data_IF_653154783411
#
_entry.id   IF_653154783411
#
_cell.length_a   1.000
_cell.length_b   1.000
_cell.length_c   1.000
_cell.angle_alpha   90.00
_cell.angle_beta   90.00
_cell.angle_gamma   90.00
#
_symmetry.space_group_name_H-M   'P 1'
#
loop_
_entity.id
_entity.type
_entity.pdbx_description
1 polymer ?
#
# COMPACT_ATOMS: atom_id res chain seq x y z
N UNK A 1 -8.78 7.84 -30.74
CA UNK A 1 -10.14 6.53 -29.82
C UNK A 1 -8.98 4.88 -30.27
N UNK A 2 -7.81 4.21 -29.26
CA UNK A 2 -7.43 3.22 -29.18
C UNK A 2 -8.14 2.32 -28.08
N UNK A 3 -8.70 1.13 -28.34
CA UNK A 3 -9.22 0.19 -27.61
C UNK A 3 -8.31 -0.59 -26.91
N UNK A 4 -7.86 -0.35 -25.37
CA UNK A 4 -6.88 -1.29 -24.53
C UNK A 4 -7.49 -2.68 -24.32
N UNK A 5 -8.62 -2.76 -23.43
CA UNK A 5 -9.47 -3.79 -22.97
C UNK A 5 -10.48 -4.08 -22.45
N UNK A 6 -11.08 -5.03 -22.62
CA UNK A 6 -12.62 -5.76 -21.99
C UNK A 6 -12.88 -5.62 -21.16
N UNK A 7 -13.26 -5.29 -19.71
CA UNK A 7 -13.76 -5.69 -18.15
C UNK A 7 -15.45 -5.22 -17.95
N UNK A 8 -15.39 -5.98 -16.98
CA UNK A 8 -16.22 -5.80 -16.12
C UNK A 8 -16.06 -4.41 -14.96
N UNK A 9 -17.49 -4.20 -15.02
CA UNK A 9 -17.72 -2.78 -13.69
C UNK A 9 -19.00 -3.37 -13.05
N UNK A 10 -18.94 -1.89 -12.13
CA UNK A 10 -20.19 -1.80 -11.71
C UNK A 10 -21.00 -0.62 -12.01
N UNK A 11 -22.67 -0.53 -12.08
CA UNK A 11 -23.34 0.56 -12.27
C UNK A 11 -23.16 1.54 -10.96
N UNK A 12 -23.04 2.63 -10.82
CA UNK A 12 -23.01 3.27 -10.14
C UNK A 12 -24.10 3.78 -9.24
N UNK A 13 -25.28 3.19 -9.68
CA UNK A 13 -26.42 3.87 -9.26
C UNK A 13 -27.27 1.97 -8.15
N UNK A 14 -27.42 1.22 -9.59
CA UNK A 14 -28.11 -0.09 -9.03
C UNK A 14 -26.95 -0.89 -8.74
N UNK A 15 -25.75 -0.78 -8.88
CA UNK A 15 -24.67 -1.49 -8.57
C UNK A 15 -24.64 -2.90 -9.47
N UNK A 16 -25.42 -2.73 -10.35
CA UNK A 16 -25.59 -3.95 -11.60
C UNK A 16 -24.48 -4.16 -12.39
N UNK A 17 -23.85 -5.66 -12.34
CA UNK A 17 -22.42 -5.54 -13.09
C UNK A 17 -22.94 -5.68 -14.37
N UNK A 18 -21.71 -5.09 -15.00
CA UNK A 18 -21.79 -4.74 -16.69
C UNK A 18 -20.16 -4.21 -17.10
N UNK A 19 -20.50 -5.38 -18.40
CA UNK A 19 -19.37 -4.72 -19.65
C UNK A 19 -19.20 -3.50 -19.52
N UNK A 20 -17.64 -3.00 -19.51
CA UNK A 20 -16.73 -1.93 -19.22
C UNK A 20 -15.87 -2.38 -20.01
N UNK A 21 -15.10 -1.14 -20.43
CA UNK A 21 -14.67 -0.78 -21.82
C UNK A 21 -13.38 -0.08 -21.62
N UNK A 22 -11.67 0.02 -21.28
CA UNK A 22 -10.80 0.66 -20.92
C UNK A 22 -10.25 0.30 -22.38
N UNK A 23 -9.81 2.31 -23.27
CA UNK A 23 -9.39 2.82 -24.19
C UNK A 23 -8.81 4.54 -24.02
N UNK A 24 -8.06 4.41 -24.34
CA UNK A 24 -6.93 5.80 -24.90
C UNK A 24 -7.83 6.76 -25.50
N UNK A 25 -7.65 8.43 -25.32
CA UNK A 25 -8.16 9.01 -26.09
C UNK A 25 -7.69 10.31 -25.59
N UNK A 26 -6.94 10.86 -26.57
CA UNK A 26 -6.64 12.66 -26.11
C UNK A 26 -5.14 12.27 -25.24
N UNK A 27 -4.43 11.28 -24.86
CA UNK A 27 -3.29 11.49 -24.14
C UNK A 27 -4.17 10.88 -22.81
N UNK A 28 -5.38 10.53 -22.97
CA UNK A 28 -5.69 9.96 -21.24
C UNK A 28 -6.54 8.76 -21.48
N UNK A 29 -6.50 7.79 -20.35
CA UNK A 29 -7.56 6.82 -20.45
C UNK A 29 -8.59 6.85 -19.68
N UNK A 30 -9.89 6.30 -20.20
CA UNK A 30 -11.15 6.18 -19.80
C UNK A 30 -11.53 5.20 -19.43
N UNK A 31 -12.55 4.72 -19.06
CA UNK A 31 -13.28 3.45 -18.59
C UNK A 31 -14.80 3.62 -19.08
N UNK A 32 -15.68 3.46 -19.92
CA UNK A 32 -16.76 3.29 -20.19
C UNK A 32 -17.77 2.33 -19.90
N UNK A 33 -19.08 2.22 -19.67
CA UNK A 33 -19.77 1.18 -19.29
C UNK A 33 -21.14 1.66 -19.62
N UNK A 34 -22.17 0.81 -20.23
CA UNK A 34 -23.82 1.49 -20.33
C UNK A 34 -24.64 0.30 -19.65
N UNK A 35 -25.60 1.29 -18.56
CA UNK A 35 -26.29 0.87 -17.68
C UNK A 35 -27.61 0.78 -18.56
N UNK A 36 -28.70 -0.34 -18.42
CA UNK A 36 -29.82 -0.30 -19.62
C UNK A 36 -30.60 0.67 -18.58
N UNK A 37 -30.95 1.13 -17.62
CA UNK A 37 -31.35 1.45 -16.83
C UNK A 37 -31.09 3.06 -16.45
N UNK A 38 -29.59 3.55 -16.30
CA UNK A 38 -29.39 4.59 -15.88
C UNK A 38 -28.10 5.33 -16.88
N UNK A 39 -28.29 4.33 -17.74
CA UNK A 39 -27.13 5.39 -19.31
C UNK A 39 -25.91 5.42 -19.45
N UNK A 40 -24.85 5.93 -19.93
CA UNK A 40 -24.08 5.33 -20.53
C UNK A 40 -22.79 6.61 -19.24
N UNK A 41 -21.87 5.79 -18.33
CA UNK A 41 -20.83 6.19 -17.78
C UNK A 41 -19.48 6.36 -18.63
N UNK A 42 -18.90 7.44 -18.58
CA UNK A 42 -17.50 7.43 -18.91
C UNK A 42 -16.68 8.37 -17.74
N UNK A 43 -15.88 7.25 -17.35
CA UNK A 43 -14.94 8.47 -16.27
C UNK A 43 -13.51 8.79 -16.43
N UNK A 44 -12.90 8.83 -16.13
CA UNK A 44 -10.91 9.42 -16.44
C UNK A 44 -10.27 8.38 -15.75
N UNK A 45 -9.82 6.92 -16.21
CA UNK A 45 -9.57 6.16 -15.47
C UNK A 45 -7.51 6.32 -15.06
N UNK A 46 -6.92 7.55 -15.95
CA UNK A 46 -5.88 7.74 -15.97
C UNK A 46 -5.40 9.27 -16.70
N UNK A 47 -4.83 10.38 -16.14
CA UNK A 47 -4.66 11.43 -16.90
C UNK A 47 -3.90 11.12 -18.08
N UNK A 48 -3.07 10.19 -17.61
CA UNK A 48 -1.54 9.91 -18.77
C UNK A 48 -1.72 8.94 -19.24
N UNK A 49 -1.65 8.53 -20.25
CA UNK A 49 -1.79 7.23 -21.34
C UNK A 49 -0.56 6.81 -21.44
N UNK A 50 0.63 7.66 -21.27
CA UNK A 50 2.16 7.10 -21.24
C UNK A 50 2.33 6.33 -19.91
N UNK A 51 2.27 7.14 -18.87
CA UNK A 51 2.41 6.54 -17.78
C UNK A 51 1.30 5.50 -17.50
N UNK A 52 0.22 5.04 -17.83
CA UNK A 52 -0.51 3.89 -18.29
C UNK A 52 0.10 2.59 -18.59
N UNK A 53 0.23 3.19 -19.47
CA UNK A 53 1.01 2.13 -20.03
C UNK A 53 2.62 1.46 -19.90
N UNK A 54 3.43 2.70 -19.15
CA UNK A 54 4.20 2.40 -18.52
C UNK A 54 4.20 1.78 -17.12
N UNK A 55 3.32 1.85 -16.20
CA UNK A 55 2.65 0.92 -15.31
C UNK A 55 2.66 -0.46 -15.54
N UNK A 56 2.30 -1.18 -16.57
CA UNK A 56 1.78 -2.65 -16.90
C UNK A 56 2.87 -3.10 -17.44
N UNK A 57 4.21 -2.59 -17.64
CA UNK A 57 5.67 -3.04 -17.91
C UNK A 57 5.84 -3.91 -16.24
N UNK A 58 5.20 -3.84 -15.22
CA UNK A 58 5.92 -3.80 -13.49
C UNK A 58 4.59 -5.51 -13.49
N UNK A 59 3.87 -5.93 -14.18
CA UNK A 59 3.15 -7.06 -13.99
C UNK A 59 3.98 -8.19 -13.38
N UNK A 60 3.08 -8.86 -12.81
CA UNK A 60 3.31 -10.42 -12.03
C UNK A 60 3.00 -10.94 -11.94
N UNK A 61 3.22 -12.09 -12.64
CA UNK A 61 2.46 -13.73 -12.67
C UNK A 61 1.55 -14.05 -11.40
N UNK A 62 0.12 -13.80 -11.34
CA UNK A 62 -0.70 -13.84 -10.36
C UNK A 62 -0.08 -14.83 -9.14
N UNK A 63 0.49 -15.31 -8.02
CA UNK A 63 0.12 -16.18 -7.21
C UNK A 63 -1.55 -16.95 -6.25
N UNK A 64 -1.79 -17.64 -6.94
CA UNK A 64 -3.17 -17.91 -6.53
C UNK A 64 -3.05 -18.91 -5.15
N UNK A 65 -4.13 -18.68 -4.63
CA UNK A 65 -4.57 -19.26 -3.64
C UNK A 65 -4.65 -20.87 -3.64
N UNK A 66 -4.50 -21.83 -2.61
CA UNK A 66 -4.96 -23.04 -3.35
C UNK A 66 -6.16 -23.82 -2.47
N UNK A 67 -6.54 -23.24 -1.11
CA UNK A 67 -7.68 -23.47 -0.73
C UNK A 67 -8.68 -22.35 -0.76
N UNK A 68 -9.28 -22.30 -1.66
CA UNK A 68 -10.59 -21.07 -1.75
C UNK A 68 -11.79 -21.96 -1.20
N UNK A 69 -12.40 -21.11 -0.38
CA UNK A 69 -13.61 -21.40 0.78
C UNK A 69 -15.16 -21.15 -0.05
N UNK A 70 -14.65 -20.89 -1.16
CA UNK A 70 -16.14 -20.41 -1.67
C UNK A 70 -16.12 -20.58 -3.17
N UNK A 71 -17.35 -21.05 -3.33
CA UNK A 71 -17.58 -21.49 -4.99
C UNK A 71 -18.15 -20.77 -5.97
N UNK A 72 -18.06 -20.59 -7.41
CA UNK A 72 -18.64 -19.19 -8.04
C UNK A 72 -19.91 -19.62 -8.41
N UNK A 73 -20.91 -20.00 -7.90
CA UNK A 73 -22.13 -20.62 -8.49
C UNK A 73 -22.75 -19.95 -7.62
N UNK A 74 -22.39 -18.51 -7.48
CA UNK A 74 -23.61 -17.10 -7.40
C UNK A 74 -22.66 -16.20 -7.76
N UNK A 75 -23.10 -14.97 -7.87
CA UNK A 75 -22.70 -13.72 -8.80
C UNK A 75 -21.76 -12.70 -7.83
N UNK A 76 -21.14 -12.54 -8.33
CA UNK A 76 -19.82 -11.86 -7.24
C UNK A 76 -20.64 -10.40 -7.25
N UNK A 77 -20.84 -9.48 -6.07
CA UNK A 77 -20.23 -9.43 -5.14
C UNK A 77 -21.43 -10.35 -3.94
N UNK A 78 -22.37 -10.91 -4.34
CA UNK A 78 -23.20 -11.38 -3.49
C UNK A 78 -22.94 -13.10 -3.04
N UNK A 79 -21.91 -13.42 -3.70
CA UNK A 79 -21.79 -14.68 -2.85
C UNK A 79 -20.11 -14.41 -2.56
N UNK A 80 -20.13 -13.40 -1.02
CA UNK A 80 -18.14 -13.17 -1.25
C UNK A 80 -17.52 -14.40 -0.17
N UNK A 81 -16.19 -14.60 -0.28
CA UNK A 81 -15.47 -15.79 0.24
C UNK A 81 -14.11 -15.41 -0.69
N UNK A 82 -13.06 -16.52 -0.57
CA UNK A 82 -12.08 -16.20 -1.24
C UNK A 82 -12.33 -17.55 -2.47
N UNK A 83 -12.86 -16.81 -3.96
CA UNK A 83 -13.30 -18.38 -4.50
C UNK A 83 -11.81 -17.49 -5.95
N UNK A 84 -12.63 -18.38 -6.80
CA UNK A 84 -11.03 -18.51 -8.44
C UNK A 84 -11.06 -17.44 -8.70
N UNK A 85 -11.59 -16.20 -9.23
CA UNK A 85 -11.64 -15.06 -8.99
C UNK A 85 -10.05 -13.99 -8.10
N UNK A 86 -9.92 -14.69 -7.19
CA UNK A 86 -8.99 -14.36 -5.84
C UNK A 86 -7.80 -14.79 -6.59
N UNK A 87 -6.85 -13.76 -7.17
CA UNK A 87 -5.56 -14.92 -8.31
C UNK A 87 -4.49 -14.06 -7.33
N UNK A 88 -4.76 -13.09 -6.61
CA UNK A 88 -3.41 -13.03 -5.78
C UNK A 88 -3.73 -13.40 -4.27
N UNK A 89 -2.42 -13.87 -3.31
CA UNK A 89 -1.95 -14.55 -2.13
C UNK A 89 -2.86 -12.78 -1.00
N UNK A 90 -3.39 -13.50 0.26
CA UNK A 90 -3.76 -12.60 1.49
C UNK A 90 -2.01 -11.79 1.44
N UNK A 91 -2.02 -10.79 1.20
CA UNK A 91 -0.71 -10.41 1.58
C UNK A 91 -0.83 -9.31 3.17
N UNK A 92 -2.31 -8.65 2.76
CA UNK A 92 -2.64 -8.01 3.91
C UNK A 92 -3.92 -7.85 4.54
N UNK A 93 -4.18 -9.09 5.78
CA UNK A 93 -5.45 -9.10 5.94
C UNK A 93 -6.28 -7.33 6.58
N UNK A 94 -7.03 -7.01 6.25
CA UNK A 94 -8.42 -5.95 6.67
C UNK A 94 -9.43 -6.56 7.09
N UNK A 95 -9.42 -6.14 8.50
CA UNK A 95 -10.52 -6.62 9.31
C UNK A 95 -10.94 -5.21 10.32
N UNK A 96 -12.31 -5.12 10.06
CA UNK A 96 -13.01 -4.18 10.45
C UNK A 96 -13.53 -4.29 11.99
N UNK A 97 -13.04 -3.80 12.66
CA UNK A 97 -13.79 -4.29 14.34
C UNK A 97 -14.65 -4.22 14.52
N UNK A 98 -15.39 -2.55 13.99
CA UNK A 98 -16.23 -2.25 15.02
C UNK A 98 -16.81 -1.04 13.74
N UNK A 99 -17.73 -1.01 13.54
CA UNK A 99 -18.59 0.18 12.30
C UNK A 99 -18.68 1.61 13.21
N UNK A 100 -18.39 1.80 14.57
CA UNK A 100 -18.63 2.91 15.15
C UNK A 100 -17.38 3.58 15.03
N UNK A 101 -17.60 5.17 15.09
CA UNK A 101 -17.03 6.41 14.28
C UNK A 101 -16.97 7.12 15.55
N UNK A 102 -15.97 8.21 16.04
CA UNK A 102 -15.61 9.34 16.77
C UNK A 102 -15.55 10.72 15.58
N UNK A 103 -16.11 9.93 14.52
CA UNK A 103 -15.86 11.34 13.32
C UNK A 103 -17.37 11.13 12.29
N UNK A 104 -17.73 12.17 11.88
CA UNK A 104 -18.36 11.72 10.63
C UNK A 104 -17.63 12.23 9.46
N UNK A 105 -16.85 11.85 8.78
CA UNK A 105 -16.11 12.64 8.06
C UNK A 105 -16.88 12.38 6.59
N UNK A 106 -17.21 13.46 5.10
CA UNK A 106 -17.66 13.50 4.22
C UNK A 106 -17.55 12.77 3.40
N UNK A 107 -16.47 12.19 3.11
CA UNK A 107 -16.03 11.44 2.13
C UNK A 107 -15.63 9.88 2.43
N UNK A 108 -16.11 9.67 3.68
CA UNK A 108 -16.03 8.05 4.16
C UNK A 108 -16.67 6.72 3.29
N UNK A 109 -15.96 6.53 2.67
CA UNK A 109 -16.10 5.22 1.45
C UNK A 109 -16.74 4.22 2.34
N UNK A 110 -16.37 3.71 4.05
CA UNK A 110 -17.11 2.76 4.49
C UNK A 110 -17.94 3.35 5.18
N UNK A 111 -18.75 4.61 4.80
CA UNK A 111 -20.05 5.22 5.56
C UNK A 111 -20.38 4.75 7.31
N UNK A 112 -19.23 4.84 8.27
CA UNK A 112 -19.46 4.92 9.19
C UNK A 112 -20.13 5.20 10.13
N UNK A 113 -20.82 4.66 11.06
CA UNK A 113 -21.71 5.29 12.29
C UNK A 113 -22.49 5.70 11.50
N UNK A 114 -23.43 5.37 10.12
CA UNK A 114 -24.57 5.57 10.24
C UNK A 114 -25.61 4.47 9.37
N UNK A 115 -24.50 3.39 9.59
CA UNK A 115 -25.03 1.85 9.18
C UNK A 115 -26.68 1.91 10.70
N UNK A 116 -27.67 1.78 10.91
CA UNK A 116 -29.05 1.16 11.46
C UNK A 116 -28.46 0.28 12.60
N UNK A 117 -27.34 -0.30 12.29
CA UNK A 117 -27.07 -1.60 12.82
C UNK A 117 -25.36 -1.25 13.40
N UNK A 118 -25.48 -1.87 14.73
CA UNK A 118 -23.54 -1.82 15.54
C UNK A 118 -23.27 -3.23 14.89
N UNK A 119 -22.30 -2.97 13.75
CA UNK A 119 -21.04 -4.17 14.02
C UNK A 119 -19.93 -4.22 14.85
N UNK A 120 -20.06 -4.83 15.56
CA UNK A 120 -18.35 -5.03 16.51
C UNK A 120 -18.51 -6.69 17.17
N UNK A 121 -17.29 -7.35 16.30
CA UNK A 121 -17.41 -8.70 16.94
C UNK A 121 -17.05 -9.08 17.58
N UNK A 122 -17.05 -10.07 18.44
CA UNK A 122 -16.37 -10.68 20.03
C UNK A 122 -14.88 -10.68 19.54
N UNK A 123 -14.06 -11.12 20.47
CA UNK A 123 -13.07 -11.33 20.45
C UNK A 123 -12.65 -12.88 20.11
N UNK A 124 -13.46 -13.53 20.30
CA UNK A 124 -13.58 -14.75 19.49
C UNK A 124 -13.59 -14.62 18.24
N UNK A 125 -14.96 -14.48 17.56
CA UNK A 125 -15.12 -14.27 16.10
C UNK A 125 -13.60 -13.74 15.59
N UNK A 126 -13.02 -12.59 15.97
CA UNK A 126 -11.81 -11.83 15.30
C UNK A 126 -10.80 -12.74 15.44
N UNK A 127 -10.49 -13.83 16.53
CA UNK A 127 -9.64 -14.60 16.48
C UNK A 127 -10.04 -15.48 15.28
N UNK A 128 -11.14 -16.74 15.07
CA UNK A 128 -11.91 -17.01 13.98
C UNK A 128 -11.51 -16.57 12.53
N UNK A 129 -11.71 -14.74 12.32
CA UNK A 129 -11.23 -14.76 11.49
C UNK A 129 -9.88 -14.07 11.02
N UNK A 130 -9.31 -14.01 12.11
CA UNK A 130 -7.48 -14.16 11.91
C UNK A 130 -7.07 -15.79 11.54
N UNK A 131 -7.61 -16.40 11.96
CA UNK A 131 -7.54 -18.27 11.63
C UNK A 131 -7.77 -18.30 10.47
N UNK A 132 -8.58 -17.84 9.89
CA UNK A 132 -9.17 -17.92 8.68
C UNK A 132 -8.05 -17.58 7.35
N UNK A 133 -7.59 -16.19 8.14
CA UNK A 133 -6.66 -15.79 7.49
C UNK A 133 -5.96 -16.61 7.15
N UNK A 134 -4.80 -17.05 8.31
CA UNK A 134 -3.36 -18.05 8.58
C UNK A 134 -3.54 -19.58 7.77
N UNK A 135 -5.01 -19.79 7.65
CA UNK A 135 -5.31 -21.17 7.14
C UNK A 135 -4.95 -20.87 5.50
N UNK A 136 -5.04 -19.55 5.24
CA UNK A 136 -4.24 -19.62 3.17
C UNK A 136 -3.35 -20.47 3.07
N UNK A 137 -3.24 -20.77 1.65
CA UNK A 137 -2.46 -21.77 1.22
C UNK A 137 -1.81 -21.11 -0.49
N UNK A 138 -0.80 -21.47 -0.54
CA UNK A 138 0.24 -22.16 -0.01
C UNK A 138 1.18 -21.39 0.96
N UNK A 139 0.82 -19.74 0.85
CA UNK A 139 1.51 -19.04 2.51
C UNK A 139 0.20 -18.40 3.08
N UNK A 140 0.60 -18.76 4.33
CA UNK A 140 -0.39 -18.42 5.31
C UNK A 140 -0.45 -16.32 5.41
N UNK A 141 -1.17 -15.67 5.80
CA UNK A 141 -1.21 -14.46 5.16
C UNK A 141 -0.16 -13.88 6.48
N UNK A 142 0.46 -13.14 6.07
CA UNK A 142 1.44 -12.50 7.13
C UNK A 142 1.02 -11.44 7.99
N UNK A 143 0.14 -10.39 7.56
CA UNK A 143 -0.12 -9.03 8.51
C UNK A 143 -1.70 -8.83 8.27
N UNK A 144 -1.78 -8.26 9.19
CA UNK A 144 -3.32 -8.27 9.73
C UNK A 144 -3.31 -6.39 9.94
N UNK A 145 -4.13 -5.36 9.42
CA UNK A 145 -4.98 -3.89 10.12
C UNK A 145 -6.13 -4.52 10.41
N UNK A 146 -6.06 -3.73 11.42
CA UNK A 146 -7.43 -3.32 12.55
C UNK A 146 -8.18 -2.24 11.78
N UNK A 147 -9.10 -2.21 11.30
CA UNK A 147 -9.65 -1.13 10.81
C UNK A 147 -11.18 -0.75 11.43
N UNK A 148 -12.16 -0.12 10.84
CA UNK A 148 -13.64 -0.06 10.98
C UNK A 148 -14.02 0.64 11.55
N UNK A 149 -14.95 1.51 11.34
CA UNK A 149 -15.04 2.68 12.20
C UNK A 149 -13.77 3.60 12.49
N UNK A 150 -13.68 4.05 13.86
CA UNK A 150 -12.48 3.67 14.06
C UNK A 150 -11.49 2.81 15.09
N UNK A 151 -11.08 2.19 14.88
CA UNK A 151 -10.69 0.79 15.82
C UNK A 151 -10.10 1.15 16.93
N UNK A 152 -9.62 2.29 17.64
CA UNK A 152 -9.36 2.79 18.66
C UNK A 152 -10.56 3.46 19.19
N UNK A 153 -11.27 3.55 19.17
CA UNK A 153 -12.72 3.59 20.18
C UNK A 153 -12.86 2.55 21.09
N UNK A 154 -12.80 1.17 20.54
CA UNK A 154 -12.73 -0.21 21.21
C UNK A 154 -11.68 -0.01 22.15
N UNK A 155 -12.65 -0.60 23.69
CA UNK A 155 -11.86 -0.59 24.93
C UNK A 155 -10.96 -1.57 24.91
N UNK A 156 -10.93 -2.87 24.22
CA UNK A 156 -10.17 -4.05 24.19
C UNK A 156 -9.33 -4.32 22.56
N UNK A 157 -9.05 -2.60 22.28
CA UNK A 157 -7.92 -2.73 20.82
C UNK A 157 -6.80 -3.33 21.44
N UNK A 158 -6.20 -2.90 22.46
CA UNK A 158 -5.06 -3.85 22.67
C UNK A 158 -4.84 -4.91 23.59
N UNK A 159 -6.06 -6.03 23.49
CA UNK A 159 -6.08 -7.06 23.34
C UNK A 159 -6.18 -7.51 22.36
N UNK A 160 -7.09 -7.39 20.96
CA UNK A 160 -7.22 -7.54 19.86
C UNK A 160 -5.83 -7.64 19.03
N UNK A 161 -5.04 -7.14 19.41
CA UNK A 161 -3.29 -6.41 18.97
C UNK A 161 -2.90 -7.88 19.46
N UNK A 162 -2.84 -8.20 20.57
CA UNK A 162 -2.35 -10.00 21.13
C UNK A 162 -2.77 -10.70 20.12
N UNK A 163 -4.18 -10.69 20.31
CA UNK A 163 -4.79 -12.00 19.74
C UNK A 163 -4.03 -11.91 18.43
N UNK A 164 -4.28 -11.05 17.74
CA UNK A 164 -3.17 -10.98 16.35
C UNK A 164 -2.21 -12.00 16.57
N UNK A 165 -1.00 -11.17 17.17
CA UNK A 165 0.39 -11.60 17.62
C UNK A 165 -0.04 -13.55 17.41
N UNK A 166 -1.14 -13.61 18.94
CA UNK A 166 -0.78 -15.13 19.47
C UNK A 166 -1.16 -16.24 18.12
N UNK A 167 -1.96 -15.49 16.91
CA UNK A 167 -2.38 -16.60 15.84
C UNK A 167 -1.45 -16.18 15.18
N UNK A 168 -0.03 -15.71 15.38
CA UNK A 168 1.24 -15.89 14.26
C UNK A 168 1.51 -14.97 13.03
N UNK A 169 0.96 -13.63 13.30
CA UNK A 169 0.61 -12.35 12.58
C UNK A 169 2.31 -11.89 12.95
N UNK A 170 3.08 -11.92 12.09
CA UNK A 170 4.85 -10.71 11.70
C UNK A 170 4.42 -9.75 11.94
N UNK A 171 3.59 -9.33 11.23
CA UNK A 171 2.94 -7.54 11.13
C UNK A 171 1.29 -7.22 11.47
N UNK A 172 1.44 -6.46 12.25
CA UNK A 172 0.30 -5.84 12.42
C UNK A 172 0.02 -4.50 12.61
N UNK A 173 -0.98 -4.01 12.00
CA UNK A 173 -1.00 -2.65 12.29
C UNK A 173 -2.74 -1.85 12.85
N UNK A 174 -2.83 -0.69 12.46
CA UNK A 174 -3.82 -0.24 12.89
C UNK A 174 -4.16 1.06 12.05
N UNK A 175 -5.64 1.36 11.69
CA UNK A 175 -5.62 1.86 11.06
C UNK A 175 -6.67 2.98 11.94
N UNK A 176 -6.17 4.53 11.83
CA UNK A 176 -6.83 5.16 12.75
C UNK A 176 -6.93 6.29 12.46
N UNK A 177 -7.46 7.49 12.94
CA UNK A 177 -7.73 8.76 12.61
C UNK A 177 -6.79 9.76 14.20
N UNK A 178 -6.18 8.75 14.87
CA UNK A 178 -5.60 9.12 15.99
C UNK A 178 -5.54 10.40 17.00
N UNK A 179 -7.27 10.30 17.57
CA UNK A 179 -7.76 11.33 18.16
C UNK A 179 -7.24 10.12 19.32
N UNK A 180 -7.80 9.41 19.58
CA UNK A 180 -7.44 8.03 21.08
C UNK A 180 -6.20 8.22 21.02
N UNK A 181 -4.54 7.60 20.41
CA UNK A 181 -3.34 8.30 20.30
C UNK A 181 -3.06 10.02 20.77
N UNK A 182 -3.52 10.42 20.07
CA UNK A 182 -3.19 12.22 21.19
C UNK A 182 -3.88 11.89 22.49
N UNK A 183 -4.98 11.84 22.90
CA UNK A 183 -6.16 11.99 24.01
C UNK A 183 -5.45 10.96 25.28
N UNK A 184 -4.70 9.97 25.21
CA UNK A 184 -4.13 8.66 25.90
C UNK A 184 -2.72 8.76 25.36
N UNK A 185 -2.13 9.73 26.23
CA UNK A 185 -0.18 8.82 26.47
C UNK A 185 -0.02 7.66 26.37
N UNK A 186 -0.40 6.87 26.96
CA UNK A 186 -0.48 5.36 27.36
C UNK A 186 -0.42 4.41 26.30
N UNK A 187 -1.86 4.65 25.39
CA UNK A 187 -2.38 3.94 24.50
C UNK A 187 -1.44 3.27 23.26
N UNK A 188 -0.48 3.93 22.56
CA UNK A 188 0.87 4.06 22.18
C UNK A 188 1.50 3.33 22.59
N UNK A 189 2.20 2.65 23.68
CA UNK A 189 3.00 2.19 24.39
C UNK A 189 1.98 0.99 24.33
N UNK A 190 1.26 0.92 24.97
CA UNK A 190 0.34 -0.11 25.07
C UNK A 190 -0.12 -1.06 23.89
N UNK A 191 -0.25 -0.47 22.76
CA UNK A 191 -0.10 -1.24 21.60
C UNK A 191 1.10 -1.62 20.84
N UNK A 192 2.40 -0.68 21.54
CA UNK A 192 3.87 -1.04 21.23
C UNK A 192 4.31 -2.63 22.15
N UNK A 193 3.73 -2.23 23.12
CA UNK A 193 3.72 -3.84 23.95
C UNK A 193 3.17 -4.42 23.44
N UNK A 194 1.88 -4.24 23.36
CA UNK A 194 1.06 -5.67 22.89
C UNK A 194 1.39 -6.26 21.23
N UNK A 195 2.64 -5.77 20.94
CA UNK A 195 3.41 -6.12 19.80
C UNK A 195 2.98 -5.38 18.10
N UNK A 196 1.92 -4.43 18.33
CA UNK A 196 1.80 -3.25 17.29
C UNK A 196 2.80 -2.88 16.44
N UNK A 197 3.20 -2.98 14.89
CA UNK A 197 4.55 -2.29 14.46
C UNK A 197 4.22 -1.47 13.32
N UNK A 198 2.60 -0.78 12.84
CA UNK A 198 2.66 0.07 12.80
C UNK A 198 1.52 1.06 12.83
N UNK A 199 1.21 2.08 13.14
CA UNK A 199 -0.03 2.81 12.91
C UNK A 199 -0.06 3.51 11.26
N UNK A 200 -1.12 3.70 11.02
CA UNK A 200 -1.42 3.25 9.92
C UNK A 200 -2.61 5.13 9.92
N UNK A 201 -1.89 6.30 10.15
CA UNK A 201 -2.42 7.70 10.61
C UNK A 201 -2.91 8.14 9.18
N UNK A 202 -4.38 8.53 9.60
CA UNK A 202 -5.13 9.14 8.66
C UNK A 202 -4.15 10.69 8.57
N UNK A 203 -4.03 11.73 7.89
CA UNK A 203 -2.98 12.59 7.66
C UNK A 203 -3.32 13.37 6.21
N UNK A 204 -4.90 14.39 6.45
CA UNK A 204 -5.31 14.64 4.87
C UNK A 204 -4.51 16.07 4.75
N UNK A 205 -3.26 16.79 5.53
CA UNK A 205 -2.66 18.08 5.05
C UNK A 205 -1.94 18.54 6.23
N UNK A 206 -1.06 19.49 5.55
CA UNK A 206 -0.02 20.42 6.75
C UNK A 206 -0.78 21.24 7.47
N UNK A 207 -1.93 21.76 7.02
CA UNK A 207 -2.96 23.03 7.30
C UNK A 207 -4.37 22.46 7.81
N UNK A 208 -5.23 23.71 8.37
CA UNK A 208 -6.55 23.05 9.25
C UNK A 208 -7.65 22.63 8.15
N UNK A 209 -7.63 23.19 7.07
CA UNK A 209 -8.52 23.28 5.72
C UNK A 209 -9.54 22.04 5.40
N UNK A 210 -8.18 21.24 5.12
CA UNK A 210 -8.03 19.68 4.94
C UNK A 210 -9.18 18.75 5.58
N UNK A 211 -8.72 18.76 6.53
CA UNK A 211 -9.52 18.04 8.00
C UNK A 211 -10.51 18.53 8.42
N UNK A 212 -11.09 19.99 7.92
CA UNK A 212 -12.33 20.38 7.86
C UNK A 212 -13.59 20.08 6.67
N UNK A 213 -12.42 20.00 5.94
CA UNK A 213 -13.59 19.58 4.76
C UNK A 213 -14.06 18.47 4.43
N UNK A 214 -12.84 17.28 4.71
CA UNK A 214 -12.87 15.84 4.39
C UNK A 214 -12.76 15.39 5.99
N UNK A 215 -13.04 15.40 6.90
CA UNK A 215 -13.53 14.81 8.27
C UNK A 215 -14.64 15.47 8.66
N UNK A 216 -14.80 16.80 8.86
CA UNK A 216 -15.82 17.30 9.37
C UNK A 216 -15.33 17.88 10.55
N UNK A 217 -14.29 18.06 10.95
CA UNK A 217 -13.33 18.28 12.34
C UNK A 217 -12.25 19.08 11.88
N UNK A 218 -11.48 20.01 12.29
CA UNK A 218 -10.03 20.31 12.68
C UNK A 218 -9.60 19.20 13.54
N UNK A 219 -9.00 18.89 13.12
CA UNK A 219 -8.20 17.76 14.13
C UNK A 219 -6.57 17.31 13.92
N UNK A 220 -5.99 18.60 13.09
CA UNK A 220 -4.68 18.95 13.08
C UNK A 220 -3.65 18.81 14.08
N UNK A 221 -3.72 19.38 14.95
CA UNK A 221 -3.38 19.26 16.34
C UNK A 221 -3.16 17.96 17.09
N UNK A 222 -4.53 16.99 16.61
CA UNK A 222 -4.91 15.98 17.32
C UNK A 222 -3.59 14.88 16.44
N UNK A 223 -3.20 15.30 15.31
CA UNK A 223 -2.95 14.09 14.51
C UNK A 223 -0.82 14.75 15.19
N UNK A 224 -0.60 15.94 15.42
CA UNK A 224 0.68 16.22 16.19
C UNK A 224 0.67 15.38 17.21
N UNK A 225 -0.58 15.81 18.32
CA UNK A 225 -0.02 15.40 19.98
C UNK A 225 0.26 13.31 19.00
N UNK A 226 -0.47 12.75 18.58
CA UNK A 226 -0.54 11.37 18.02
C UNK A 226 0.90 10.97 17.44
N UNK A 227 1.61 11.43 17.07
CA UNK A 227 2.57 11.45 16.66
C UNK A 227 4.04 11.35 18.01
N UNK A 228 3.78 12.85 18.50
CA UNK A 228 4.69 13.12 19.39
C UNK A 228 4.58 11.63 20.64
N UNK A 229 2.99 11.24 20.82
CA UNK A 229 3.09 10.05 21.84
C UNK A 229 3.59 8.88 20.98
N UNK A 230 3.57 8.74 20.15
CA UNK A 230 4.21 7.30 19.11
C UNK A 230 5.50 7.40 19.38
N UNK A 231 6.02 8.67 18.97
CA UNK A 231 7.44 8.88 18.64
C UNK A 231 8.36 8.52 20.04
N UNK A 232 7.69 8.64 21.44
CA UNK A 232 8.01 8.49 22.87
C UNK A 232 7.95 7.03 23.01
N UNK A 233 6.78 6.36 22.57
CA UNK A 233 6.28 4.71 22.21
C UNK A 233 7.44 3.92 21.27
N UNK A 234 8.03 4.67 20.28
CA UNK A 234 8.83 3.90 19.25
C UNK A 234 8.19 3.46 18.52
N UNK A 235 6.77 3.80 18.16
CA UNK A 235 5.93 3.09 17.31
C UNK A 235 5.89 3.60 16.10
N UNK A 236 6.00 3.14 15.06
CA UNK A 236 6.12 3.83 13.89
C UNK A 236 4.97 3.93 13.34
N UNK A 237 4.75 5.33 12.19
CA UNK A 237 3.67 5.63 11.49
C UNK A 237 4.06 5.51 9.90
N UNK A 238 2.97 5.51 9.16
CA UNK A 238 2.97 5.29 8.29
C UNK A 238 1.78 6.82 7.84
N UNK A 239 1.80 7.65 7.16
CA UNK A 239 0.98 9.14 7.06
C UNK A 239 0.03 8.18 5.81
N UNK A 240 -1.20 8.76 5.85
CA UNK A 240 -2.16 8.09 5.25
C UNK A 240 -3.26 9.50 4.49
N UNK A 241 -3.05 10.08 3.82
CA UNK A 241 -3.89 11.39 3.37
C UNK A 241 -4.89 10.80 2.17
N UNK A 242 -5.88 10.96 2.92
CA UNK A 242 -6.84 10.75 1.44
C UNK A 242 -7.11 12.22 0.40
N UNK A 243 -6.25 11.94 -0.33
CA UNK A 243 -6.22 12.95 -1.49
C UNK A 243 -7.41 13.63 -2.23
N UNK A 244 -8.32 14.52 -2.36
CA UNK A 244 -9.25 15.32 -3.46
C UNK A 244 -9.22 16.32 -3.88
N UNK A 245 -9.14 16.45 -5.37
CA UNK A 245 -8.81 17.77 -6.34
C UNK A 245 -9.21 18.98 -5.68
N UNK A 246 -8.76 19.85 -5.88
CA UNK A 246 -9.08 21.19 -4.74
C UNK A 246 -9.21 21.03 -3.60
N UNK A 247 -9.25 19.95 -2.84
CA UNK A 247 -8.94 20.33 -1.44
C UNK A 247 -7.64 20.69 -0.68
N UNK A 248 -6.80 19.35 -1.32
CA UNK A 248 -5.37 18.94 -0.44
C UNK A 248 -4.27 18.53 -1.55
N UNK A 249 -4.64 18.19 -2.59
CA UNK A 249 -3.63 18.49 -3.60
C UNK A 249 -2.40 18.99 -3.55
N UNK A 250 -2.59 20.13 -3.67
CA UNK A 250 -1.54 21.05 -3.64
C UNK A 250 -0.75 20.85 -2.08
N UNK A 251 -1.22 20.13 -1.04
CA UNK A 251 -0.14 19.65 -0.05
C UNK A 251 0.84 18.38 -0.12
N UNK A 252 0.61 17.96 -1.50
CA UNK A 252 1.53 16.30 -1.54
C UNK A 252 3.35 16.37 -1.55
N UNK A 253 3.28 17.85 -1.88
CA UNK A 253 4.98 18.19 -1.06
C UNK A 253 5.35 18.16 0.09
N UNK A 254 4.24 19.27 0.47
CA UNK A 254 4.61 19.65 1.90
C UNK A 254 4.41 18.37 3.19
N UNK A 255 3.36 17.38 2.77
CA UNK A 255 2.75 16.40 3.10
C UNK A 255 4.24 15.29 3.50
N UNK A 256 5.24 15.38 2.33
CA UNK A 256 6.07 14.70 2.28
C UNK A 256 7.71 15.35 2.90
N UNK A 257 7.59 16.51 2.55
CA UNK A 257 8.26 17.45 3.57
C UNK A 257 8.04 17.37 5.32
N UNK A 258 7.34 17.26 5.35
CA UNK A 258 6.51 16.85 7.02
C UNK A 258 7.03 15.85 7.77
N UNK A 259 6.98 14.60 6.47
CA UNK A 259 7.18 13.22 6.60
C UNK A 259 8.74 13.36 6.98
N UNK A 260 9.34 14.12 5.83
CA UNK A 260 11.24 13.80 6.33
C UNK A 260 11.23 14.18 7.27
N UNK A 261 10.91 15.31 7.67
CA UNK A 261 11.06 16.41 9.24
C UNK A 261 10.99 15.54 10.16
N UNK A 262 9.98 14.63 10.33
CA UNK A 262 9.79 13.38 11.18
C UNK A 262 10.27 11.77 10.85
N UNK A 263 11.47 11.86 9.99
CA UNK A 263 11.53 10.79 9.85
C UNK A 263 12.19 9.47 10.92
N UNK A 264 12.58 10.23 12.02
CA UNK A 264 12.45 9.52 13.20
C UNK A 264 11.29 8.12 13.84
N UNK A 265 10.18 8.99 13.33
CA UNK A 265 9.36 7.89 13.77
C UNK A 265 8.42 7.90 12.68
N UNK A 266 8.15 8.32 11.35
CA UNK A 266 7.28 8.53 10.25
C UNK A 266 8.61 7.36 9.36
N UNK A 267 7.73 6.27 8.40
CA UNK A 267 8.58 5.38 7.76
C UNK A 267 7.88 5.57 6.46
N UNK A 268 7.17 6.40 6.29
CA UNK A 268 6.40 6.27 4.56
C UNK A 268 4.99 7.72 4.90
N UNK A 269 4.88 7.64 3.46
CA UNK A 269 3.62 8.44 3.10
C UNK A 269 3.18 7.58 2.29
N UNK A 270 1.53 7.00 2.17
CA UNK A 270 0.98 6.14 1.28
C UNK A 270 -0.19 7.36 1.34
N UNK A 271 -0.33 7.98 -0.08
CA UNK A 271 -1.16 8.19 -0.79
C UNK A 271 -2.84 7.82 -0.61
N UNK A 272 -3.66 8.53 -0.55
CA UNK A 272 -4.83 7.59 -1.14
C UNK A 272 -5.94 8.53 -2.15
N UNK A 273 -6.02 8.23 -3.43
CA UNK A 273 -7.07 9.59 -3.85
C UNK A 273 -8.29 8.50 -3.36
N UNK A 274 -9.40 9.40 -3.54
CA UNK A 274 -10.48 9.33 -2.54
C UNK A 274 -11.49 8.16 -3.84
N UNK A 275 -12.23 7.77 -2.72
CA UNK A 275 -12.95 6.48 -3.77
C UNK A 275 -14.42 7.31 -3.24
N UNK A 276 -15.00 7.33 -4.62
CA UNK A 276 -16.37 7.87 -4.87
C UNK A 276 -17.35 6.50 -4.35
N UNK A 277 -17.75 6.51 -3.12
CA UNK A 277 -18.46 5.71 -2.73
C UNK A 277 -18.71 6.23 -1.67
N UNK A 278 -19.66 5.15 -0.85
CA UNK A 278 -20.44 5.58 0.78
C UNK A 278 -20.75 7.24 0.73
N UNK A 279 -20.12 8.02 1.32
CA UNK A 279 -20.58 9.35 1.59
C UNK A 279 -19.97 10.49 0.87
N UNK A 280 -19.13 10.04 -0.25
CA UNK A 280 -18.68 10.82 -1.33
C UNK A 280 -19.30 11.65 -2.02
N UNK A 281 -19.87 12.65 -2.67
CA UNK A 281 -20.39 12.45 -3.70
C UNK A 281 -20.52 12.11 -4.97
N UNK A 282 -21.06 11.67 -5.85
CA UNK A 282 -20.86 11.03 -6.88
C UNK A 282 -20.57 11.72 -8.03
N UNK A 283 -22.00 13.38 -7.84
CA UNK A 283 -21.60 14.39 -8.73
C UNK A 283 -20.50 15.18 -8.85
N UNK A 284 -19.44 14.73 -8.31
CA UNK A 284 -18.25 15.73 -8.49
C UNK A 284 -16.49 14.77 -9.06
N UNK A 285 -17.55 13.31 -9.00
CA UNK A 285 -15.90 12.70 -10.08
C UNK A 285 -15.11 13.29 -10.67
N UNK A 286 -15.56 13.17 -11.48
CA UNK A 286 -14.58 14.02 -12.46
C UNK A 286 -13.60 15.24 -11.97
N UNK A 287 -14.21 16.12 -11.22
CA UNK A 287 -13.88 17.84 -10.63
C UNK A 287 -12.73 16.88 -9.40
N UNK A 288 -12.83 16.08 -8.73
CA UNK A 288 -12.26 15.51 -7.66
C UNK A 288 -10.90 14.61 -8.18
N UNK A 289 -11.33 13.79 -8.50
CA UNK A 289 -10.43 12.87 -9.13
C UNK A 289 -9.20 13.13 -9.10
N UNK A 290 -8.21 11.92 -8.67
CA UNK A 290 -6.83 12.18 -9.24
C UNK A 290 -6.48 10.65 -9.21
N UNK A 291 -5.70 10.49 -10.03
CA UNK A 291 -5.27 9.46 -10.79
C UNK A 291 -3.70 8.89 -10.01
N UNK A 292 -3.44 8.15 -10.31
CA UNK A 292 -2.18 8.18 -9.86
C UNK A 292 -0.93 8.58 -10.41
N UNK A 293 -1.01 9.24 -11.85
CA UNK A 293 -0.06 10.00 -12.67
C UNK A 293 -0.28 11.08 -12.26
N UNK A 294 -1.81 11.76 -11.69
CA UNK A 294 -1.33 13.11 -11.13
C UNK A 294 -0.93 13.15 -9.98
N UNK A 295 -0.62 12.02 -9.19
CA UNK A 295 0.33 11.92 -7.74
C UNK A 295 1.66 12.38 -7.88
N UNK A 296 2.19 11.35 -8.84
CA UNK A 296 3.30 10.92 -9.88
C UNK A 296 3.45 12.67 -10.22
N UNK A 297 3.17 13.36 -11.07
CA UNK A 297 3.28 14.71 -11.52
C UNK A 297 3.21 15.76 -10.42
N UNK A 298 2.28 15.78 -9.22
CA UNK A 298 2.45 16.06 -8.55
C UNK A 298 3.94 16.06 -7.28
N UNK A 299 4.17 14.90 -6.90
CA UNK A 299 5.77 14.82 -6.24
C UNK A 299 6.36 15.49 -7.16
N UNK A 300 6.87 15.51 -8.21
CA UNK A 300 8.18 15.97 -9.13
C UNK A 300 7.77 17.39 -8.71
N UNK A 301 6.35 18.09 -8.99
CA UNK A 301 6.36 19.57 -9.23
C UNK A 301 6.20 20.15 -8.28
N UNK A 302 6.23 19.72 -7.27
CA UNK A 302 5.88 20.07 -5.62
C UNK A 302 6.85 19.77 -4.86
N UNK A 303 8.11 19.44 -4.87
CA UNK A 303 9.53 19.27 -4.45
C UNK A 303 10.33 19.54 -5.05
N UNK A 304 10.83 20.22 -4.34
CA UNK A 304 12.92 20.26 -4.84
C UNK A 304 13.61 18.91 -4.40
N UNK A 305 12.97 18.00 -4.11
CA UNK A 305 13.79 16.81 -4.28
C UNK A 305 14.65 15.82 -5.28
N UNK A 306 13.95 16.06 -6.37
CA UNK A 306 14.93 15.50 -7.30
C UNK A 306 14.01 14.04 -7.82
N UNK A 307 13.08 14.00 -7.38
CA UNK A 307 11.98 12.92 -7.44
C UNK A 307 11.41 12.74 -8.70
N UNK A 308 11.61 11.99 -9.77
CA UNK A 308 11.53 12.27 -11.61
C UNK A 308 10.01 11.47 -11.21
N UNK A 309 9.36 11.48 -12.11
CA UNK A 309 8.06 10.10 -13.08
C UNK A 309 8.73 9.07 -12.60
N UNK A 310 9.87 8.54 -13.34
CA UNK A 310 10.80 7.30 -13.32
C UNK A 310 11.08 7.19 -12.51
N UNK A 311 10.84 7.36 -11.06
CA UNK A 311 11.23 6.94 -9.94
C UNK A 311 10.04 5.76 -9.00
N UNK A 312 9.04 5.98 -9.74
CA UNK A 312 7.88 5.53 -9.33
C UNK A 312 7.85 3.94 -10.00
N UNK A 313 7.63 2.94 -9.03
CA UNK A 313 7.03 1.73 -9.58
C UNK A 313 5.95 0.83 -9.13
N UNK A 314 5.11 0.18 -9.96
CA UNK A 314 4.01 -0.51 -9.42
C UNK A 314 4.10 -1.73 -8.16
N UNK A 315 3.70 -1.66 -7.38
CA UNK A 315 3.83 -2.46 -6.59
C UNK A 315 4.47 -4.15 -6.44
N UNK A 316 3.74 -4.48 -7.55
CA UNK A 316 4.03 -5.88 -7.88
C UNK A 316 5.85 -6.34 -8.42
N UNK A 317 6.69 -4.68 -8.83
CA UNK A 317 7.66 -4.62 -9.42
C UNK A 317 8.87 -5.69 -8.12
N UNK A 318 8.55 -5.55 -6.93
CA UNK A 318 9.43 -6.42 -5.77
C UNK A 318 8.61 -7.80 -6.02
N UNK A 319 7.74 -8.35 -6.86
CA UNK A 319 7.94 -9.81 -6.52
C UNK A 319 8.94 -10.74 -6.75
N UNK A 320 9.68 -10.42 -8.10
CA UNK A 320 11.41 -11.15 -7.72
C UNK A 320 12.07 -11.25 -6.89
N UNK A 321 12.16 -10.61 -5.76
CA UNK A 321 12.81 -10.57 -4.47
C UNK A 321 11.71 -11.47 -3.64
N UNK A 322 10.57 -11.52 -3.31
CA UNK A 322 9.77 -13.08 -2.42
C UNK A 322 10.33 -14.16 -3.43
N UNK A 323 10.60 -13.92 -4.86
CA UNK A 323 10.79 -15.33 -5.54
C UNK A 323 12.17 -15.87 -5.00
N UNK A 324 12.93 -14.83 -5.03
CA UNK A 324 14.60 -15.38 -4.64
C UNK A 324 14.68 -15.57 -3.51
N UNK A 325 13.97 -15.13 -2.23
CA UNK A 325 13.37 -15.60 -1.04
C UNK A 325 13.43 -17.31 -0.57
N UNK A 326 12.00 -16.85 -1.31
CA UNK A 326 11.90 -19.05 -1.85
C UNK A 326 12.41 -19.63 -2.36
N UNK A 327 13.06 -19.51 -3.14
CA UNK A 327 14.75 -20.06 -3.85
C UNK A 327 15.69 -20.39 -3.32
N UNK A 328 15.71 -19.57 -2.16
CA UNK A 328 16.60 -19.26 -1.05
C UNK A 328 16.40 -20.45 0.01
N UNK A 329 15.19 -20.28 0.42
CA UNK A 329 14.43 -20.91 1.17
C UNK A 329 14.12 -22.48 1.28
N UNK A 330 15.07 -23.21 0.20
CA UNK A 330 14.25 -24.84 -0.04
C UNK A 330 12.97 -24.53 -0.96
N UNK A 331 12.48 -24.06 -1.65
CA UNK A 331 11.14 -23.76 -2.15
C UNK A 331 10.12 -23.57 -1.25
N UNK A 332 10.05 -23.05 -0.12
CA UNK A 332 9.29 -22.54 0.73
C UNK A 332 8.66 -21.35 0.40
N UNK A 333 7.49 -21.13 -0.06
CA UNK A 333 6.61 -20.29 -0.37
C UNK A 333 6.45 -19.23 0.15
N UNK A 334 7.08 -17.85 0.04
CA UNK A 334 6.77 -16.90 0.46
C UNK A 334 5.61 -15.78 -0.29
N UNK A 335 6.01 -14.69 0.69
CA UNK A 335 4.17 -13.92 0.61
C UNK A 335 4.61 -12.86 -0.87
N UNK A 336 4.06 -12.73 -2.10
CA UNK A 336 4.38 -12.58 -3.14
C UNK A 336 3.13 -11.04 -3.59
N UNK A 337 3.36 -9.86 -3.71
CA UNK A 337 3.13 -8.84 -4.15
C UNK A 337 2.85 -9.09 -5.94
N UNK A 338 1.27 -9.51 -6.07
CA UNK A 338 1.17 -9.46 -7.18
C UNK A 338 0.10 -8.79 -7.50
N UNK A 339 -0.61 -8.46 -7.08
CA UNK A 339 -1.24 -7.20 -6.97
C UNK A 339 -1.67 -6.81 -8.67
N UNK A 340 -2.34 -6.60 -8.93
CA UNK A 340 -2.73 -5.57 -10.67
C UNK A 340 -2.00 -4.07 -10.42
N UNK A 341 -1.17 -4.32 -11.69
CA UNK A 341 -0.20 -2.85 -11.95
C UNK A 341 -0.72 -1.53 -11.34
N UNK A 342 -2.19 -1.43 -12.47
CA UNK A 342 -2.13 -0.29 -11.61
C UNK A 342 -3.22 0.19 -10.17
N UNK A 343 -2.53 -0.91 -9.32
CA UNK A 343 -3.44 -1.00 -7.97
C UNK A 343 -2.84 0.37 -7.29
N UNK A 344 -1.25 0.95 -7.42
CA UNK A 344 -0.19 1.45 -7.00
C UNK A 344 0.83 1.57 -7.27
N UNK A 345 1.77 2.49 -6.61
CA UNK A 345 2.88 3.02 -6.94
C UNK A 345 3.78 3.31 -6.15
N UNK A 346 5.39 2.78 -6.04
CA UNK A 346 6.05 3.41 -4.91
C UNK A 346 7.34 3.84 -5.34
N UNK A 347 8.05 4.92 -4.49
CA UNK A 347 9.42 4.76 -4.75
C UNK A 347 10.10 5.06 -2.94
N UNK A 348 11.32 4.99 -2.97
CA UNK A 348 11.80 5.31 -1.52
C UNK A 348 12.78 6.52 -1.91
N UNK A 349 12.69 7.32 -0.70
CA UNK A 349 13.67 8.40 -0.46
C UNK A 349 14.64 8.13 0.59
N UNK A 350 16.04 8.77 0.27
CA UNK A 350 16.68 8.28 2.07
C UNK A 350 17.55 10.13 2.26
N UNK A 351 17.41 10.17 3.75
CA UNK A 351 17.59 11.42 4.19
C UNK A 351 19.28 10.73 4.80
N UNK A 352 20.23 12.40 4.46
CA UNK A 352 21.25 12.15 4.83
C UNK A 352 21.63 12.74 6.28
N UNK A 353 22.06 13.28 7.27
CA UNK A 353 22.18 13.82 8.24
C UNK A 353 22.43 15.64 8.07
N UNK A 354 23.07 15.35 7.28
CA UNK A 354 22.63 17.27 6.54
C UNK A 354 21.31 17.46 6.06
N UNK A 355 20.70 16.89 6.09
CA UNK A 355 19.47 17.19 5.10
C UNK A 355 18.55 16.79 3.89
N UNK A 356 20.62 16.29 3.10
CA UNK A 356 20.07 15.99 1.58
C UNK A 356 19.26 14.48 1.50
N UNK A 357 18.71 14.79 0.24
CA UNK A 357 17.29 13.71 0.21
C UNK A 357 18.04 12.53 -1.45
N UNK A 358 18.20 11.35 -1.14
CA UNK A 358 18.86 10.47 -2.35
C UNK A 358 17.31 9.86 -2.70
N UNK A 359 16.68 9.94 -3.61
CA UNK A 359 15.67 8.88 -4.30
C UNK A 359 16.70 7.69 -4.96
N UNK A 360 16.02 7.06 -4.53
CA UNK A 360 16.15 5.17 -4.70
C UNK A 360 17.22 4.88 -5.99
N UNK A 361 16.58 5.49 -7.20
CA UNK A 361 17.13 5.44 -8.53
C UNK A 361 17.98 6.73 -9.30
N UNK A 362 18.30 7.09 -8.09
CA UNK A 362 20.15 7.91 -8.38
C UNK A 362 21.12 6.74 -7.88
N UNK A 363 20.80 5.51 -6.65
CA UNK A 363 22.14 4.90 -6.42
C UNK A 363 21.51 3.20 -6.61
N UNK A 364 20.52 3.05 -7.20
CA UNK A 364 19.95 1.66 -7.51
C UNK A 364 19.13 2.01 -9.23
N UNK A 365 19.82 1.08 -9.81
CA UNK A 365 19.25 0.84 -11.80
C UNK A 365 18.16 -0.07 -10.75
N UNK A 366 16.89 0.41 -10.95
CA UNK A 366 16.05 -0.74 -10.27
C UNK A 366 15.40 -1.58 -11.22
N UNK A 367 15.47 -1.24 -12.72
CA UNK A 367 15.23 -2.51 -13.45
C UNK A 367 16.30 -2.93 -13.89
N UNK A 368 17.51 -2.53 -14.02
CA UNK A 368 18.36 -4.15 -14.08
C UNK A 368 18.94 -4.37 -13.25
N UNK A 369 18.72 -4.35 -11.77
CA UNK A 369 18.29 -4.95 -10.24
C UNK A 369 17.49 -5.86 -10.54
N UNK A 370 16.43 -5.48 -10.94
CA UNK A 370 15.01 -6.89 -11.14
C UNK A 370 15.31 -7.89 -11.71
N UNK A 371 16.00 -7.51 -13.74
CA UNK A 371 16.73 -8.26 -14.36
C UNK A 371 17.50 -9.28 -13.66
N UNK A 372 18.42 -8.46 -12.70
CA UNK A 372 19.56 -9.32 -12.46
C UNK A 372 19.42 -11.16 -11.44
N UNK A 373 17.97 -10.39 -10.01
CA UNK A 373 17.42 -11.22 -9.30
C UNK A 373 16.86 -12.23 -10.71
N UNK A 374 15.79 -11.54 -11.11
CA UNK A 374 14.88 -12.54 -11.95
C UNK A 374 16.19 -13.69 -12.73
N UNK A 375 17.07 -13.61 -13.46
CA UNK A 375 18.02 -14.26 -13.94
C UNK A 375 18.75 -14.89 -12.83
N UNK A 376 18.68 -14.73 -12.02
CA UNK A 376 19.89 -15.27 -10.88
C UNK A 376 18.64 -16.64 -9.84
N UNK A 377 17.58 -16.30 -9.84
CA UNK A 377 16.40 -17.13 -8.82
C UNK A 377 16.27 -18.89 -9.83
N UNK A 378 16.55 -19.15 -11.18
CA UNK A 378 16.14 -20.54 -11.48
C UNK A 378 18.11 -21.41 -11.91
N UNK A 379 19.07 -20.67 -11.12
CA UNK A 379 20.37 -21.04 -10.51
C UNK A 379 20.40 -21.20 -9.30
N UNK A 380 19.42 -20.24 -8.35
CA UNK A 380 19.93 -20.48 -7.11
C UNK A 380 18.78 -21.92 -6.42
N UNK A 381 17.88 -21.67 -7.17
CA UNK A 381 16.38 -23.10 -7.13
C UNK A 381 17.20 -24.75 -7.09
N UNK A 382 18.16 -24.44 -8.24
CA UNK A 382 18.99 -25.73 -8.25
C UNK A 382 19.90 -26.39 -7.54
N UNK A 383 20.17 -25.35 -6.36
CA UNK A 383 20.61 -25.75 -5.14
C UNK A 383 22.07 -26.93 -5.94
N UNK A 384 22.86 -26.60 -6.74
CA UNK A 384 23.64 -27.30 -7.10
C UNK A 384 25.45 -26.30 -7.27
N UNK A 385 26.53 -26.95 -6.77
CA UNK A 385 27.82 -26.04 -7.13
C UNK A 385 28.20 -25.51 -7.69
N UNK A 386 27.59 -25.67 -9.48
CA UNK A 386 27.67 -25.41 -10.41
C UNK A 386 26.83 -24.30 -10.42
N UNK A 387 25.76 -24.50 -10.00
CA UNK A 387 24.85 -23.25 -10.05
C UNK A 387 24.66 -21.99 -9.60
N UNK A 388 24.90 -22.48 -8.15
CA UNK A 388 25.65 -21.37 -6.98
C UNK A 388 27.00 -20.83 -7.46
N UNK A 389 28.03 -21.51 -8.18
CA UNK A 389 28.98 -20.65 -8.95
C UNK A 389 28.40 -19.51 -9.42
N UNK A 390 27.46 -20.32 -10.64
CA UNK A 390 26.90 -19.25 -11.64
C UNK A 390 26.08 -18.30 -11.40
N UNK A 391 25.85 -18.27 -10.52
CA UNK A 391 24.27 -16.92 -10.01
C UNK A 391 25.43 -16.02 -9.21
N UNK A 392 26.62 -16.55 -8.03
CA UNK A 392 27.96 -15.65 -7.80
C UNK A 392 28.47 -14.94 -9.03
N UNK A 393 28.98 -15.65 -9.94
CA UNK A 393 29.77 -15.16 -10.90
C UNK A 393 28.97 -14.19 -12.02
N UNK A 394 27.64 -14.13 -11.93
CA UNK A 394 26.86 -13.32 -12.46
C UNK A 394 26.55 -11.96 -11.54
N UNK A 395 26.30 -12.30 -10.36
CA UNK A 395 26.25 -10.89 -9.27
C UNK A 395 27.39 -9.94 -9.02
N UNK A 396 28.49 -10.91 -9.71
CA UNK A 396 30.15 -10.10 -8.64
C UNK A 396 30.15 -9.60 -10.39
N UNK A 397 29.58 -9.72 -11.57
CA UNK A 397 30.02 -8.90 -12.82
C UNK A 397 28.59 -7.95 -13.28
N UNK A 398 27.39 -7.76 -12.70
CA UNK A 398 26.29 -7.21 -13.02
C UNK A 398 25.99 -5.88 -11.69
N UNK A 399 26.25 -6.58 -10.59
CA UNK A 399 25.84 -5.76 -9.19
C UNK A 399 26.46 -4.01 -9.44
N UNK A 400 27.94 -4.25 -10.06
CA UNK A 400 28.46 -2.93 -9.87
C UNK A 400 28.02 -1.78 -10.99
N UNK A 401 27.48 -2.54 -11.67
CA UNK A 401 26.56 -1.58 -13.28
C UNK A 401 24.82 -1.38 -12.58
N UNK A 402 24.70 -2.08 -11.53
CA UNK A 402 23.36 -1.55 -11.08
C UNK A 402 22.99 -1.12 -10.27
N UNK A 403 24.18 -0.91 -9.36
CA UNK A 403 24.08 0.21 -7.96
C UNK A 403 25.47 0.94 -8.22
N UNK A 404 25.25 2.54 -7.65
CA UNK A 404 26.23 3.30 -7.55
C UNK A 404 26.80 3.51 -6.14
N UNK A 405 27.80 2.84 -5.61
CA UNK A 405 28.13 2.95 -4.27
C UNK A 405 28.31 4.99 -3.85
N UNK A 406 29.08 5.58 -4.91
CA UNK A 406 29.36 6.57 -4.77
C UNK A 406 27.83 7.72 -4.45
N UNK A 407 26.64 7.44 -5.32
CA UNK A 407 25.38 8.25 -4.56
C UNK A 407 24.58 7.35 -3.86
N UNK A 408 24.96 6.66 -3.20
CA UNK A 408 24.41 5.88 -2.19
C UNK A 408 24.63 7.03 -0.78
N UNK A 409 23.37 6.44 0.23
CA UNK A 409 23.18 6.98 1.21
C UNK A 409 24.47 6.95 1.92
N UNK A 410 25.25 7.92 2.99
CA UNK A 410 26.85 7.62 3.90
C UNK A 410 26.95 6.26 4.65
N UNK A 411 25.34 6.08 5.39
CA UNK A 411 25.12 5.32 5.92
C UNK A 411 24.48 3.77 5.31
N UNK A 412 24.59 3.58 4.05
CA UNK A 412 24.16 2.19 3.83
C UNK A 412 25.50 2.18 2.73
N UNK A 413 25.36 0.36 3.25
CA UNK A 413 26.76 0.28 2.05
C UNK A 413 25.93 -0.99 1.81
N UNK A 414 25.51 -0.29 0.45
CA UNK A 414 24.83 -0.86 -0.55
C UNK A 414 25.25 -2.10 -0.99
N UNK A 415 26.41 -2.36 -1.51
CA UNK A 415 27.39 -3.61 -2.25
C UNK A 415 27.61 -4.45 -1.23
N UNK A 416 27.60 -4.47 -0.01
CA UNK A 416 27.93 -5.23 0.90
C UNK A 416 26.56 -5.90 1.36
N UNK A 417 25.51 -4.96 1.56
CA UNK A 417 24.36 -5.56 1.94
C UNK A 417 23.92 -6.77 0.71
N UNK A 418 23.94 -6.21 -0.63
CA UNK A 418 23.41 -7.24 -1.97
C UNK A 418 24.40 -8.29 -1.95
N UNK A 419 26.02 -8.23 -1.85
CA UNK A 419 26.59 -9.44 -1.68
C UNK A 419 26.42 -10.75 -0.93
N UNK A 420 25.90 -9.71 0.50
CA UNK A 420 25.11 -10.68 1.58
C UNK A 420 23.89 -11.52 1.24
N UNK A 421 23.27 -10.59 0.25
CA UNK A 421 21.50 -11.90 -0.51
C UNK A 421 22.19 -12.83 -1.31
N UNK A 422 23.22 -12.34 -2.34
CA UNK A 422 23.55 -13.69 -3.00
C UNK A 422 24.15 -14.27 -2.62
N UNK A 423 25.25 -14.49 -2.05
CA UNK A 423 26.29 -14.38 -1.71
C UNK A 423 25.97 -15.74 -0.32
N UNK A 424 25.84 -14.67 0.86
CA UNK A 424 25.62 -15.31 1.88
C UNK A 424 24.52 -15.80 2.14
N UNK A 425 23.46 -15.52 1.77
CA UNK A 425 21.73 -15.63 1.63
C UNK A 425 21.44 -14.93 2.90
N UNK A 426 21.87 -14.20 3.56
CA UNK A 426 21.37 -13.12 4.59
C UNK A 426 20.56 -12.00 4.71
N UNK A 427 19.52 -11.79 5.04
CA UNK A 427 18.42 -10.91 5.15
C UNK A 427 18.26 -10.00 5.89
N UNK A 428 19.02 -10.43 6.72
CA UNK A 428 19.02 -9.05 8.61
C UNK A 428 19.21 -7.85 7.87
N UNK A 429 19.96 -8.28 6.89
CA UNK A 429 21.18 -6.88 6.36
C UNK A 429 20.54 -5.92 5.83
N UNK A 430 18.86 -6.07 5.87
CA UNK A 430 18.35 -5.49 4.86
C UNK A 430 17.36 -4.26 6.32
N UNK A 431 17.53 -4.62 7.08
CA UNK A 431 17.29 -3.75 8.35
C UNK A 431 17.66 -2.59 7.99
N UNK A 432 19.08 -2.39 7.16
CA UNK A 432 19.83 -1.09 7.35
C UNK A 432 18.73 -0.49 6.25
N UNK A 433 18.19 -1.02 5.24
CA UNK A 433 17.88 -0.10 4.17
C UNK A 433 17.07 0.61 4.82
N UNK A 434 15.89 0.35 5.93
CA UNK A 434 14.87 1.50 6.20
C UNK A 434 15.58 2.31 7.85
N UNK A 435 16.45 2.31 7.66
CA UNK A 435 17.23 3.69 8.62
C UNK A 435 16.98 4.74 7.65
N UNK A 436 16.19 5.72 8.42
CA UNK A 436 15.99 6.97 7.74
C UNK A 436 15.74 6.85 6.00
N UNK A 437 15.03 6.18 5.77
CA UNK A 437 14.50 6.13 4.72
C UNK A 437 12.88 5.92 4.93
N UNK A 438 12.05 7.27 3.68
CA UNK A 438 10.60 7.24 3.44
C UNK A 438 10.06 6.15 1.81
N UNK A 439 9.44 5.83 2.31
CA UNK A 439 8.39 5.31 1.63
C UNK A 439 7.26 6.57 0.94
N UNK A 440 7.38 6.58 -0.43
CA UNK A 440 6.25 7.54 -1.12
C UNK A 440 5.47 6.28 -1.92
N UNK A 441 4.72 6.57 -1.43
CA UNK A 441 3.21 5.59 -2.38
C UNK A 441 2.00 5.99 -2.75
N UNK A 442 1.10 5.18 -3.62
CA UNK A 442 0.11 5.84 -4.14
C UNK A 442 -0.19 4.20 -3.90
N UNK A 443 -1.97 4.31 -3.31
CA UNK A 443 -2.74 2.88 -2.92
C UNK A 443 -4.12 3.23 -4.15
N UNK A 444 -4.84 2.97 -4.44
CA UNK A 444 -5.72 3.58 -5.49
C UNK A 444 -7.02 2.07 -5.07
N UNK A 445 -8.11 3.06 -4.34
CA UNK A 445 -9.29 2.25 -4.38
C UNK A 445 -10.32 1.93 -5.52
N UNK A 446 -10.54 1.20 -6.00
CA UNK A 446 -11.44 0.92 -7.16
C UNK A 446 -12.90 1.81 -6.02
N UNK A 447 -13.92 2.06 -7.15
CA UNK A 447 -15.26 2.79 -6.98
C UNK A 447 -15.80 2.41 -8.05
N UNK A 448 -16.85 2.41 -7.74
CA UNK A 448 -17.70 2.38 -8.87
C UNK A 448 -18.03 3.13 -10.71
N UNK A 449 -17.22 3.84 -10.76
CA UNK A 449 -17.12 5.10 -12.08
C UNK A 449 -15.96 4.84 -12.75
#
# INVERSE_FOLDING_TARGET
MEEISDTKSLCPECLKILDAKVFSENDMVYIEKTCPEHGTFKNTYWHDAEAYFEALKYGAEPKKLDNLNQTTDGECPSNCGLCKDHKSQTILGLIDVTNRCNLKCPICFANAATSGTLYEPTQDEIREMLRNLRKNQPVPTPAVQYSGGEPTVRKDIVELIKIAKEEGFTHTQIATNGIALANDENLAKELKAAGLNTVYLQFDGVTEEPYIKTRNANILSKKIEAIENCRKARLGIVLVPTLVKGINHDQIGDIINFALDNIDVIRGVNFQPVSFAGRTPSDKVEEQRITIDDLISAVESQTDLNITKDAFYSASTVAPISELISAMNDDEPEVTLTCHEHCGVGTYIFKEEDGTVIPITEFIDVDKFMELINKSIPDISKNSKISKTKAVARALRQLPKTVSTKKSPSYINVMDMLKNIFIKQDYEALGDFHVNTLLIACMHFMDPF
#
